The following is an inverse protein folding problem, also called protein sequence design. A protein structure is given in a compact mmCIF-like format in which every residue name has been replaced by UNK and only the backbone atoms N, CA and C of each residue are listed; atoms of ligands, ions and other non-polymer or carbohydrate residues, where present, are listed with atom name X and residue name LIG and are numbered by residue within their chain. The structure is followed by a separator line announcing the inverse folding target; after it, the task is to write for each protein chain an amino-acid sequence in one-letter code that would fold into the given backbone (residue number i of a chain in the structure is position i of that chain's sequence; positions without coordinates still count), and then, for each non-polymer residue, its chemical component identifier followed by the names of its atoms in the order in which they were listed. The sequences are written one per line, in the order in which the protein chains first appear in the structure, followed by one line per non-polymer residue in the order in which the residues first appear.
data_IF_842741868056
#
_entry.id   IF_842741868056
#
_cell.length_a   1.000
_cell.length_b   1.000
_cell.length_c   1.000
_cell.angle_alpha   90.00
_cell.angle_beta   90.00
_cell.angle_gamma   90.00
#
_symmetry.space_group_name_H-M   'P 1'
#
loop_
_entity.id
_entity.type
_entity.pdbx_description
1 polymer ?
#
# COMPACT_ATOMS: atom_id res chain seq x y z
N UNK A 1 0.84 24.57 -13.92
CA UNK A 1 1.60 24.84 -12.62
C UNK A 1 1.49 23.51 -12.17
N UNK A 2 2.67 22.84 -12.27
CA UNK A 2 3.12 21.21 -11.45
C UNK A 2 2.54 21.59 -9.89
N UNK A 3 1.94 21.15 -9.39
CA UNK A 3 1.90 21.19 -7.82
C UNK A 3 2.41 20.23 -7.50
N UNK A 4 3.05 21.18 -6.08
CA UNK A 4 4.55 20.62 -5.57
C UNK A 4 3.64 20.04 -4.17
N UNK A 5 3.63 18.67 -4.23
CA UNK A 5 3.26 17.90 -2.88
C UNK A 5 3.84 18.36 -1.50
N UNK A 6 3.39 18.24 -0.63
CA UNK A 6 4.38 17.65 0.63
C UNK A 6 4.49 16.55 1.32
N UNK A 7 5.70 15.70 1.61
CA UNK A 7 5.64 14.55 1.88
C UNK A 7 3.98 14.65 3.66
N UNK A 8 3.43 13.59 3.31
CA UNK A 8 2.71 13.45 4.15
C UNK A 8 3.15 12.88 5.54
N UNK A 9 2.25 13.28 6.73
CA UNK A 9 2.70 13.00 8.08
C UNK A 9 3.55 11.80 8.72
N UNK A 10 2.24 10.91 7.92
CA UNK A 10 2.51 9.43 8.44
C UNK A 10 3.49 9.02 7.27
N UNK A 11 3.93 9.01 6.24
CA UNK A 11 4.86 8.91 5.99
C UNK A 11 5.95 9.16 6.07
N UNK A 12 6.31 10.81 7.01
CA UNK A 12 7.49 11.09 7.58
C UNK A 12 8.25 10.20 8.61
N UNK A 13 6.82 9.74 9.47
CA UNK A 13 6.55 9.08 10.65
C UNK A 13 7.42 7.57 10.05
N UNK A 14 6.82 6.97 8.89
CA UNK A 14 7.27 5.64 8.23
C UNK A 14 9.41 5.90 7.76
N UNK A 15 9.32 7.12 7.30
CA UNK A 15 11.00 7.93 7.14
C UNK A 15 11.98 7.60 8.75
N UNK A 16 11.07 7.80 10.11
CA UNK A 16 11.88 8.05 11.12
C UNK A 16 11.80 6.28 11.90
N UNK A 17 11.05 5.61 11.26
CA UNK A 17 10.71 4.25 11.97
C UNK A 17 11.79 3.66 11.32
N UNK A 18 12.01 3.85 9.64
CA UNK A 18 13.23 2.81 9.27
C UNK A 18 14.21 3.82 9.49
N UNK A 19 14.81 4.50 9.73
CA UNK A 19 16.11 5.57 10.51
C UNK A 19 16.26 4.55 12.07
N UNK A 20 15.41 4.81 12.76
CA UNK A 20 15.29 4.35 14.67
C UNK A 20 15.72 2.82 14.20
N UNK A 21 15.14 1.92 12.99
CA UNK A 21 16.10 0.64 12.84
C UNK A 21 16.57 0.20 12.70
N UNK A 22 17.56 0.92 11.53
CA UNK A 22 18.72 0.94 11.20
C UNK A 22 19.53 1.46 12.19
N UNK A 23 19.56 2.64 12.89
CA UNK A 23 20.02 3.03 14.00
C UNK A 23 20.38 1.93 15.43
N UNK A 24 19.63 1.26 15.32
CA UNK A 24 19.48 -0.24 16.23
C UNK A 24 19.98 -1.55 15.58
N UNK A 25 20.52 -2.08 14.48
CA UNK A 25 20.68 -2.55 13.89
C UNK A 25 19.78 -3.53 13.83
N UNK A 26 18.33 -3.12 13.42
CA UNK A 26 17.27 -4.13 13.39
C UNK A 26 17.13 -4.52 12.03
N UNK A 27 17.55 -4.07 11.48
CA UNK A 27 17.25 -4.09 9.90
C UNK A 27 16.23 -2.94 9.59
N UNK A 28 15.61 -2.45 8.42
CA UNK A 28 15.07 -1.91 7.66
C UNK A 28 13.56 -2.20 7.60
N UNK A 29 13.04 -0.84 7.52
CA UNK A 29 11.28 -1.15 6.85
C UNK A 29 11.00 -1.74 6.01
N UNK A 30 11.85 -2.32 5.05
CA UNK A 30 11.67 -2.66 3.62
C UNK A 30 11.80 -4.37 4.53
N UNK A 31 12.38 -4.81 5.46
CA UNK A 31 12.96 -5.82 6.01
C UNK A 31 11.53 -6.91 6.36
N UNK A 32 10.06 -5.71 7.35
CA UNK A 32 9.34 -5.87 7.78
C UNK A 32 8.17 -5.99 7.02
N UNK A 33 8.29 -4.93 6.39
CA UNK A 33 6.98 -4.19 5.28
C UNK A 33 6.28 -4.63 4.00
N UNK A 34 8.09 -5.00 3.61
CA UNK A 34 8.32 -5.07 1.99
C UNK A 34 8.06 -4.44 1.14
N UNK A 35 8.43 -2.87 1.32
CA UNK A 35 8.51 -1.90 0.57
C UNK A 35 9.51 -0.71 1.27
N UNK A 36 10.07 -0.18 0.27
CA UNK A 36 11.26 1.20 0.89
C UNK A 36 10.42 2.90 0.31
N UNK A 37 10.70 3.39 1.32
CA UNK A 37 10.09 4.48 0.46
C UNK A 37 10.94 5.43 -0.35
N UNK A 38 10.14 5.81 -1.31
CA UNK A 38 10.98 6.57 -2.98
C UNK A 38 10.29 8.05 -2.68
N UNK A 39 9.98 8.58 -1.88
CA UNK A 39 9.14 9.87 -2.45
C UNK A 39 9.19 10.78 -3.51
N UNK A 40 8.38 10.92 -4.21
CA UNK A 40 8.12 11.61 -5.44
C UNK A 40 9.42 11.74 -6.07
N UNK A 41 9.95 10.86 -6.35
CA UNK A 41 11.12 10.50 -7.22
C UNK A 41 10.69 9.40 -8.83
N UNK A 42 10.58 10.84 -9.59
CA UNK A 42 10.41 10.28 -11.08
C UNK A 42 11.26 9.60 -11.76
N UNK A 43 12.41 8.51 -11.54
CA UNK A 43 13.00 7.81 -11.53
C UNK A 43 12.57 6.15 -11.57
N UNK A 44 11.56 6.31 -11.00
CA UNK A 44 11.05 5.11 -9.96
C UNK A 44 9.54 5.26 -11.36
N UNK A 45 9.54 5.82 -12.33
CA UNK A 45 8.31 5.94 -12.65
C UNK A 45 8.35 4.73 -13.95
N UNK A 46 6.93 3.73 -13.89
CA UNK A 46 7.37 3.15 -15.36
C UNK A 46 5.63 3.59 -16.19
N UNK A 47 6.04 3.53 -17.39
CA UNK A 47 5.51 3.93 -18.72
C UNK A 47 3.95 3.37 -18.27
N UNK A 48 3.35 2.34 -17.21
CA UNK A 48 2.14 2.72 -17.21
C UNK A 48 1.45 3.33 -15.60
N UNK A 49 2.19 4.09 -15.00
CA UNK A 49 1.78 4.96 -13.97
C UNK A 49 1.81 5.63 -13.96
N UNK A 50 -0.22 6.14 -13.76
CA UNK A 50 -0.66 7.11 -13.99
C UNK A 50 0.45 8.61 -13.72
N UNK A 51 -0.05 10.07 -14.67
CA UNK A 51 0.77 11.01 -14.60
C UNK A 51 0.37 12.20 -13.46
N UNK A 52 -0.42 11.81 -12.91
CA UNK A 52 -0.88 12.81 -11.39
C UNK A 52 -0.35 12.00 -10.26
N UNK A 53 -0.24 10.83 -10.78
CA UNK A 53 0.24 10.11 -9.14
C UNK A 53 1.98 10.50 -8.51
N UNK A 54 1.72 10.55 -7.41
CA UNK A 54 3.04 10.58 -6.66
C UNK A 54 3.45 9.29 -5.82
N UNK A 55 4.75 8.58 -6.00
CA UNK A 55 5.10 7.71 -5.99
C UNK A 55 5.47 7.94 -4.69
N UNK A 56 5.63 6.72 -3.55
CA UNK A 56 6.15 6.90 -2.24
C UNK A 56 7.13 5.55 -1.60
N UNK A 57 6.70 4.95 -2.33
CA UNK A 57 6.92 3.34 -2.22
C UNK A 57 7.62 2.33 -2.91
N UNK A 58 8.52 1.52 -3.16
CA UNK A 58 8.76 0.54 -3.82
C UNK A 58 8.79 -0.98 -3.06
N UNK A 59 8.59 -1.86 -3.41
CA UNK A 59 8.78 -3.49 -3.18
C UNK A 59 10.20 -3.71 -3.44
N UNK A 60 10.61 -2.86 -4.64
CA UNK A 60 12.38 -3.81 -4.78
C UNK A 60 12.23 -4.74 -5.56
N UNK A 61 11.01 -5.21 -6.61
CA UNK A 61 10.88 -5.89 -7.29
C UNK A 61 10.04 -5.97 -8.69
N UNK A 62 10.32 -6.07 -9.54
CA UNK A 62 9.38 -6.06 -11.13
C UNK A 62 9.13 -4.63 -11.34
N UNK A 63 9.59 -3.82 -10.64
CA UNK A 63 9.41 -2.29 -10.72
C UNK A 63 8.30 -2.09 -10.07
N UNK A 64 7.64 -2.75 -9.37
CA UNK A 64 6.58 -2.84 -8.03
C UNK A 64 6.52 -1.88 -7.37
N UNK A 65 5.28 -1.00 -7.26
CA UNK A 65 5.51 0.15 -6.45
C UNK A 65 4.28 0.84 -6.34
N UNK A 66 4.09 1.65 -4.90
CA UNK A 66 3.04 2.35 -4.32
C UNK A 66 2.56 3.80 -4.96
N UNK A 67 1.88 4.45 -5.05
CA UNK A 67 1.88 6.04 -5.41
C UNK A 67 0.36 6.15 -4.59
N UNK A 68 0.54 7.50 -4.01
CA UNK A 68 -0.78 8.26 -3.91
C UNK A 68 -1.05 8.69 -5.40
N UNK A 69 -2.73 8.63 -5.37
CA UNK A 69 -3.68 9.07 -6.52
C UNK A 69 -3.89 10.54 -6.31
N UNK A 70 -3.47 11.19 -7.15
CA UNK A 70 -4.22 12.59 -6.48
C UNK A 70 -5.52 13.06 -6.97
N UNK A 71 -5.95 12.56 -8.58
CA UNK A 71 -7.26 12.60 -9.57
C UNK A 71 -6.95 13.98 -9.55
N UNK A 72 -6.37 14.36 -11.00
CA UNK A 72 -5.81 15.55 -11.32
C UNK A 72 -5.69 16.60 -10.48
N UNK A 73 -5.29 16.50 -9.42
CA UNK A 73 -5.02 17.62 -7.92
C UNK A 73 -6.24 18.11 -7.71
N UNK A 74 -7.35 16.37 -7.73
CA UNK A 74 -8.39 16.91 -6.53
C UNK A 74 -7.87 16.57 -5.20
N UNK A 75 -7.14 15.93 -4.49
CA UNK A 75 -6.24 15.66 -3.45
C UNK A 75 -5.12 16.94 -3.39
N UNK A 76 -5.46 17.73 -2.54
CA UNK A 76 -4.26 18.74 -1.85
C UNK A 76 -3.01 17.58 -0.40
N UNK A 77 -4.05 17.40 -0.33
CA UNK A 77 -3.29 16.85 1.18
C UNK A 77 -3.35 15.50 0.81
N UNK A 78 -1.99 14.68 0.83
CA UNK A 78 -1.90 13.33 0.55
C UNK A 78 -2.18 12.56 1.58
N UNK A 79 -2.47 12.74 2.93
CA UNK A 79 -3.02 12.15 4.19
C UNK A 79 -4.29 11.38 3.51
N UNK A 80 -5.32 11.94 2.20
CA UNK A 80 -6.63 11.49 2.28
C UNK A 80 -6.27 10.94 0.63
N UNK A 81 -5.28 11.09 0.27
CA UNK A 81 -5.34 10.53 -1.27
C UNK A 81 -5.26 9.32 -1.07
N UNK A 82 -5.78 8.80 -1.92
CA UNK A 82 -5.90 7.08 -2.60
C UNK A 82 -4.61 6.46 -2.94
N UNK A 83 -4.30 5.03 -2.34
CA UNK A 83 -3.43 4.59 -2.83
C UNK A 83 -3.50 3.71 -3.44
N UNK A 84 -2.78 3.44 -5.24
CA UNK A 84 -2.13 2.43 -5.90
C UNK A 84 -1.24 1.58 -5.68
N UNK A 85 -1.28 0.50 -6.09
CA UNK A 85 -0.45 -0.01 -6.40
C UNK A 85 0.06 -0.56 -7.93
N UNK A 86 1.12 0.17 -8.50
CA UNK A 86 1.49 0.21 -10.04
C UNK A 86 2.23 -1.50 -9.87
N UNK A 87 2.19 -2.44 -10.90
CA UNK A 87 2.45 -3.55 -11.05
C UNK A 87 3.15 -3.39 -12.77
N UNK A 88 4.25 -3.02 -12.97
CA UNK A 88 4.43 -2.89 -14.33
C UNK A 88 4.75 -4.44 -15.37
N UNK A 89 4.67 -5.56 -14.65
CA UNK A 89 4.67 -6.79 -15.06
C UNK A 89 3.36 -7.52 -15.31
N UNK A 90 2.14 -6.93 -14.79
CA UNK A 90 0.69 -7.60 -14.67
C UNK A 90 0.15 -6.99 -15.79
N UNK A 91 0.55 -7.07 -17.09
CA UNK A 91 0.03 -6.85 -18.28
C UNK A 91 -1.15 -7.32 -18.77
N UNK A 92 -2.30 -5.74 -18.86
CA UNK A 92 -3.69 -5.24 -18.99
C UNK A 92 -4.17 -4.80 -17.64
N UNK A 93 -3.43 -5.43 -16.81
CA UNK A 93 -4.12 -4.88 -14.94
C UNK A 93 -3.01 -4.10 -14.28
N UNK A 94 -2.32 -3.75 -14.52
CA UNK A 94 -1.25 -2.54 -14.16
C UNK A 94 -1.11 -1.42 -13.18
N UNK A 95 -2.50 -1.08 -12.94
CA UNK A 95 -3.02 -0.29 -11.92
C UNK A 95 -3.75 -0.74 -11.01
N UNK A 96 -3.79 -0.76 -9.66
CA UNK A 96 -4.84 -1.48 -8.69
C UNK A 96 -5.03 -0.22 -7.59
N UNK A 97 -6.14 0.51 -7.36
CA UNK A 97 -6.67 1.08 -6.00
C UNK A 97 -6.50 -0.39 -4.66
N UNK A 98 -5.67 0.11 -3.84
CA UNK A 98 -5.45 -0.67 -2.64
C UNK A 98 -6.19 -0.50 -1.69
N UNK A 99 -6.07 1.33 -1.69
CA UNK A 99 -6.08 1.94 0.07
C UNK A 99 -7.07 3.09 -0.21
N UNK A 100 -7.34 3.33 0.87
CA UNK A 100 -8.09 4.83 0.73
C UNK A 100 -7.49 5.47 1.01
N UNK A 101 -6.37 5.67 1.99
CA UNK A 101 -5.42 6.20 2.07
C UNK A 101 -4.10 5.58 2.45
N UNK A 102 -2.74 6.17 3.18
CA UNK A 102 -1.65 5.56 3.61
C UNK A 102 -2.14 4.94 4.70
N UNK A 103 -3.06 5.33 5.95
CA UNK A 103 -3.15 5.05 7.17
C UNK A 103 -4.13 3.52 6.69
N UNK A 104 -4.88 3.61 5.88
CA UNK A 104 -5.23 2.53 5.39
C UNK A 104 -4.74 1.31 4.72
N UNK A 105 -3.69 1.54 4.09
CA UNK A 105 -2.67 0.79 3.72
C UNK A 105 -1.79 0.00 4.51
N UNK A 106 -1.31 0.49 5.91
CA UNK A 106 -0.59 0.28 6.70
C UNK A 106 -1.50 -0.33 7.43
N UNK A 107 -2.94 -0.79 7.58
CA UNK A 107 -4.00 -1.65 8.35
C UNK A 107 -4.38 -2.54 7.83
N UNK A 108 -4.20 -2.37 6.42
CA UNK A 108 -4.17 -3.50 5.37
C UNK A 108 -2.71 -4.70 5.82
N UNK A 109 -1.59 -3.61 5.90
CA UNK A 109 -0.07 -4.38 6.36
C UNK A 109 -0.70 -5.38 7.77
N UNK A 110 -0.79 -4.75 8.86
CA UNK A 110 -0.90 -4.42 9.97
C UNK A 110 -2.32 -6.19 10.04
N UNK A 111 -3.25 -6.47 9.22
CA UNK A 111 -3.91 -7.31 9.12
C UNK A 111 -3.38 -8.59 8.15
N UNK A 112 -2.91 -8.32 7.18
CA UNK A 112 -2.12 -9.28 6.14
C UNK A 112 -1.04 -9.82 6.10
N UNK A 113 0.02 -8.98 7.17
CA UNK A 113 1.23 -9.45 7.54
C UNK A 113 1.89 -9.40 6.25
N UNK A 114 1.54 -9.38 5.11
CA UNK A 114 1.78 -9.70 3.70
C UNK A 114 2.03 -9.12 2.95
N UNK A 115 2.46 -7.77 1.92
CA UNK A 115 1.77 -6.91 1.53
C UNK A 115 1.71 -7.06 0.12
N UNK A 116 2.55 -8.50 -0.66
CA UNK A 116 2.02 -8.91 -1.99
C UNK A 116 1.02 -9.43 -2.09
N UNK A 117 0.15 -9.70 -1.13
CA UNK A 117 -0.81 -10.16 -1.45
C UNK A 117 -2.24 -9.56 -1.92
N UNK A 118 -1.90 -7.97 -1.92
CA UNK A 118 -2.71 -7.10 -2.63
C UNK A 118 -2.57 -7.62 -4.17
N UNK A 119 -1.63 -8.03 -4.67
CA UNK A 119 -1.01 -8.00 -6.13
C UNK A 119 -2.21 -9.57 -6.40
N UNK A 120 -3.17 -10.20 -5.95
CA UNK A 120 -3.60 -11.54 -6.01
C UNK A 120 -5.11 -11.03 -6.33
N UNK A 121 -5.43 -9.96 -5.41
CA UNK A 121 -6.96 -9.72 -5.34
C UNK A 121 -7.56 -9.67 -6.16
N UNK A 122 -7.51 -9.44 -7.54
CA UNK A 122 -8.21 -9.63 -9.04
C UNK A 122 -8.28 -10.90 -8.90
N UNK A 123 -7.43 -11.82 -8.73
CA UNK A 123 -8.11 -13.50 -8.92
C UNK A 123 -8.80 -14.00 -8.08
N UNK A 124 -9.37 -13.63 -6.63
CA UNK A 124 -10.35 -14.55 -5.65
C UNK A 124 -11.63 -13.77 -6.65
N UNK A 125 -12.31 -14.72 -6.62
CA UNK A 125 -13.95 -14.91 -6.89
C UNK A 125 -14.88 -14.64 -5.58
N UNK A 126 -14.28 -14.93 -4.59
CA UNK A 126 -15.46 -15.15 -3.45
C UNK A 126 -14.25 -14.75 -2.23
N UNK A 127 -14.50 -15.05 -1.24
CA UNK A 127 -13.81 -15.14 0.55
C UNK A 127 -13.00 -16.24 0.46
N UNK A 128 -13.62 -17.38 0.18
CA UNK A 128 -13.09 -18.64 0.26
C UNK A 128 -11.98 -18.85 -0.16
N UNK A 129 -11.70 -18.27 -1.49
CA UNK A 129 -10.58 -18.38 -2.69
C UNK A 129 -9.47 -17.74 -1.38
N UNK A 130 -9.87 -16.37 -1.12
CA UNK A 130 -8.77 -15.12 -1.07
C UNK A 130 -8.04 -16.15 0.51
N UNK A 131 -9.36 -16.79 0.88
CA UNK A 131 -8.52 -17.69 2.47
C UNK A 131 -7.77 -18.43 2.12
N UNK A 132 -8.30 -19.24 1.18
CA UNK A 132 -7.43 -20.69 0.84
C UNK A 132 -5.94 -20.05 0.14
N UNK A 133 -5.95 -18.88 -0.43
CA UNK A 133 -4.80 -18.59 -1.68
C UNK A 133 -3.56 -18.17 0.04
N UNK A 134 -4.12 -17.57 0.91
CA UNK A 134 -3.39 -16.54 1.66
C UNK A 134 -3.16 -17.80 2.69
N UNK A 135 -3.62 -18.75 3.23
CA UNK A 135 -3.18 -19.58 3.79
C UNK A 135 -2.16 -20.71 3.23
N UNK A 136 -2.50 -21.32 1.82
CA UNK A 136 -1.55 -21.92 1.09
C UNK A 136 -0.31 -21.21 0.91
N UNK A 137 -0.03 -19.75 0.73
CA UNK A 137 0.97 -19.31 0.21
C UNK A 137 2.01 -17.91 1.29
N UNK A 138 0.96 -18.01 2.21
CA UNK A 138 1.67 -16.94 3.12
C UNK A 138 1.75 -17.04 4.34
N UNK A 139 0.61 -17.91 4.86
CA UNK A 139 0.27 -18.55 6.73
C UNK A 139 1.46 -18.96 7.36
N UNK A 140 1.93 -20.05 6.79
CA UNK A 140 3.45 -20.48 7.15
C UNK A 140 4.69 -19.25 7.74
N UNK A 141 5.02 -18.63 6.52
CA UNK A 141 6.06 -17.94 6.56
C UNK A 141 5.97 -16.57 7.51
N UNK A 142 4.57 -16.19 7.34
CA UNK A 142 4.10 -14.92 8.34
C UNK A 142 3.85 -16.23 9.82
N UNK A 143 4.07 -16.58 9.86
CA UNK A 143 4.21 -17.76 11.27
C UNK A 143 5.76 -17.83 11.88
N UNK A 144 6.44 -17.84 10.67
CA UNK A 144 8.00 -17.97 11.34
C UNK A 144 8.61 -16.62 11.71
N UNK A 145 7.83 -15.73 10.62
CA UNK A 145 8.13 -14.28 11.15
C UNK A 145 7.53 -13.63 11.99
N UNK A 146 6.57 -14.42 13.29
CA UNK A 146 5.72 -14.11 13.95
C UNK A 146 6.25 -12.84 14.93
N UNK A 147 7.58 -12.38 15.36
CA UNK A 147 7.71 -12.03 16.00
C UNK A 147 8.10 -10.62 15.53
N UNK A 148 8.67 -10.82 14.46
CA UNK A 148 9.39 -9.33 13.45
C UNK A 148 7.98 -9.05 13.51
N UNK A 149 6.68 -9.18 12.67
CA UNK A 149 5.51 -8.75 11.92
C UNK A 149 4.80 -8.41 13.57
N UNK A 150 4.71 -8.72 14.69
CA UNK A 150 4.78 -7.94 15.79
C UNK A 150 5.23 -6.89 16.50
N UNK A 151 6.51 -7.03 16.51
CA UNK A 151 7.71 -5.76 16.64
C UNK A 151 7.29 -4.55 15.89
N UNK A 152 6.98 -4.92 14.51
CA UNK A 152 6.87 -3.93 13.22
C UNK A 152 5.16 -3.09 13.49
N UNK A 153 4.11 -4.32 13.90
CA UNK A 153 2.85 -3.70 13.71
C UNK A 153 2.89 -2.89 15.17
N UNK A 154 4.15 -3.18 15.99
CA UNK A 154 3.46 -2.37 17.58
C UNK A 154 4.40 -1.26 17.19
N UNK A 155 5.37 -0.94 16.50
CA UNK A 155 6.04 0.14 16.33
C UNK A 155 5.24 0.83 15.15
N UNK A 156 4.43 0.40 14.36
CA UNK A 156 3.53 1.39 13.34
C UNK A 156 2.38 1.44 14.21
N UNK A 157 1.88 1.56 15.35
CA UNK A 157 0.62 1.50 16.34
C UNK A 157 1.14 2.63 16.67
N UNK A 158 2.34 2.20 17.21
CA UNK A 158 2.57 3.47 18.80
C UNK A 158 3.36 4.58 18.13
N UNK A 159 3.43 4.71 16.84
CA UNK A 159 4.18 5.81 16.22
C UNK A 159 3.56 6.96 15.34
N UNK A 160 2.26 6.00 14.44
CA UNK A 160 1.74 6.71 13.56
C UNK A 160 0.13 6.55 13.88
N UNK A 161 -0.17 8.03 13.98
CA UNK A 161 -1.50 8.42 14.79
C UNK A 161 -2.78 7.87 13.57
N UNK A 162 -4.02 7.38 14.44
CA UNK A 162 -5.10 6.99 13.10
C UNK A 162 -4.97 6.20 12.38
N UNK A 163 -3.77 4.85 12.26
CA UNK A 163 -4.18 3.98 11.35
C UNK A 163 -5.63 3.15 12.00
N UNK A 164 -6.35 3.12 11.23
CA UNK A 164 -7.77 2.48 11.87
C UNK A 164 -7.88 0.75 11.71
N UNK A 165 -9.07 0.05 12.43
CA UNK A 165 -8.83 -1.11 12.21
C UNK A 165 -9.84 -1.35 10.78
N UNK A 166 -9.27 -2.61 10.54
CA UNK A 166 -9.68 -3.27 9.18
C UNK A 166 -10.69 -4.58 10.06
N UNK A 167 -11.81 -4.25 10.18
CA UNK A 167 -12.36 -5.88 10.39
C UNK A 167 -12.41 -6.87 9.69
N UNK A 168 -12.37 -6.79 8.60
CA UNK A 168 -12.84 -7.76 6.69
C UNK A 168 -11.78 -7.16 5.86
N UNK A 169 -10.79 -7.86 5.87
CA UNK A 169 -9.72 -7.12 4.75
C UNK A 169 -10.30 -7.77 3.23
N UNK A 170 -11.24 -8.63 3.39
CA UNK A 170 -12.21 -9.22 2.06
C UNK A 170 -12.52 -7.98 1.63
N UNK A 171 -13.97 -7.85 2.59
CA UNK A 171 -14.98 -7.42 2.08
C UNK A 171 -14.41 -5.75 2.21
N UNK A 172 -13.17 -5.11 3.04
CA UNK A 172 -12.69 -3.88 2.69
C UNK A 172 -12.42 -3.58 1.09
N UNK A 173 -11.74 -5.08 0.08
CA UNK A 173 -11.28 -4.31 -1.34
C UNK A 173 -12.24 -4.35 -1.92
N UNK A 174 -13.09 -5.25 -1.43
CA UNK A 174 -14.58 -5.53 -2.13
C UNK A 174 -14.99 -4.22 -2.69
N UNK A 175 -15.52 -3.42 -1.21
CA UNK A 175 -16.51 -2.48 -1.43
C UNK A 175 -15.24 -0.87 -2.24
N UNK A 176 -14.03 -1.18 -1.22
CA UNK A 176 -13.41 -0.19 -2.13
C UNK A 176 -13.24 -0.46 -3.88
N UNK A 177 -13.62 -1.23 -4.76
CA UNK A 177 -13.24 -1.06 -5.62
C UNK A 177 -14.94 -1.33 -6.57
N UNK A 178 -16.01 -1.31 -5.82
CA UNK A 178 -17.24 -0.69 -5.79
C UNK A 178 -17.86 0.52 -5.89
N UNK A 179 -16.59 1.42 -5.11
CA UNK A 179 -16.82 2.51 -5.26
C UNK A 179 -16.28 3.42 -6.06
N UNK A 180 -15.10 2.48 -6.74
CA UNK A 180 -14.47 3.00 -8.26
C UNK A 180 -15.68 3.10 -9.09
N UNK A 181 -16.17 2.16 -9.58
CA UNK A 181 -16.89 1.40 -10.32
C UNK A 181 -17.76 2.71 -10.88
N UNK A 182 -18.65 3.03 -9.52
CA UNK A 182 -19.51 4.45 -9.22
C UNK A 182 -19.25 5.78 -9.74
N UNK A 183 -18.20 5.65 -9.36
CA UNK A 183 -17.49 7.05 -9.87
C UNK A 183 -16.98 7.28 -11.22
N UNK A 184 -16.39 5.60 -11.70
CA UNK A 184 -16.16 5.52 -13.36
C UNK A 184 -17.24 5.78 -13.69
N UNK A 185 -18.34 4.98 -13.60
CA UNK A 185 -19.94 4.94 -14.01
C UNK A 185 -20.66 6.65 -14.28
N UNK A 186 -20.20 6.92 -13.15
CA UNK A 186 -21.10 8.35 -12.94
C UNK A 186 -20.39 9.88 -13.92
N UNK A 187 -19.03 9.62 -13.94
CA UNK A 187 -17.93 10.83 -14.68
C UNK A 187 -18.07 9.97 -16.32
N UNK A 188 -19.55 8.91 -16.68
CA UNK A 188 -19.58 8.72 -17.78
C UNK A 188 -20.10 10.01 -18.62
N UNK A 189 -19.74 10.88 -19.81
CA UNK A 189 -19.94 11.60 -20.89
C UNK A 189 -20.41 12.81 -20.96
#
# INVERSE_FOLDING_TARGET
MKIKYEMPESLVDIVRIDKELRERNAGTFQDFVGFYISFNNDEDRYYCTPDDAIIFGRTGANGDHFAFYAFNGSFTDLEEAPIIFIQPMAAGNQVTLVARNLKDLLALFINLKEIYVLERFRFYKNKLDFINDYNDNYLNDIRLRENDSNFIINLLRTKIEGIVNIDDVYEYIIDLNKQIKLVVDNDGY
#
